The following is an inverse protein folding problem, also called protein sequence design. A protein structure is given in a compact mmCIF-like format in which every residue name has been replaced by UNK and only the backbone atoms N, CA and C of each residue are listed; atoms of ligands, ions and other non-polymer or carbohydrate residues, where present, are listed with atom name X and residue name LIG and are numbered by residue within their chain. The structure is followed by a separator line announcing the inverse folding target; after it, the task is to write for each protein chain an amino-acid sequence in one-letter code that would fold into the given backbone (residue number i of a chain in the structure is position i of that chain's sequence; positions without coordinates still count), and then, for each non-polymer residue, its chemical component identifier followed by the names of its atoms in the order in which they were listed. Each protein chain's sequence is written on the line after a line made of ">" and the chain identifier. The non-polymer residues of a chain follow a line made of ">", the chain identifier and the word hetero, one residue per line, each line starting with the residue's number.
data_IF_222220529174
#
_entry.id   IF_222220529174
#
_cell.length_a   1.000
_cell.length_b   1.000
_cell.length_c   1.000
_cell.angle_alpha   90.00
_cell.angle_beta   90.00
_cell.angle_gamma   90.00
#
_symmetry.space_group_name_H-M   'P 1'
#
loop_
_entity.id
_entity.type
_entity.pdbx_description
1 polymer ?
#
# COMPACT_ATOMS: atom_id res chain seq x y z
N UNK A 1 -3.14 -26.50 28.10
CA UNK A 1 -3.15 -25.26 28.14
C UNK A 1 -2.33 -24.69 26.79
N UNK A 2 -2.78 -24.53 25.66
CA UNK A 2 -1.88 -24.36 24.54
C UNK A 2 -1.93 -22.34 24.59
N UNK A 3 -0.40 -21.68 24.32
CA UNK A 3 -0.52 -21.00 24.16
C UNK A 3 -0.72 -20.80 22.87
N UNK A 4 -1.52 -19.77 22.27
CA UNK A 4 -0.79 -19.40 20.96
C UNK A 4 -0.12 -18.65 20.87
N UNK A 5 1.42 -19.00 20.24
CA UNK A 5 2.18 -17.76 20.30
C UNK A 5 1.71 -17.17 18.72
N UNK A 6 0.94 -15.65 19.12
CA UNK A 6 1.07 -14.98 18.00
C UNK A 6 2.53 -14.09 17.15
N UNK A 7 2.77 -15.01 16.31
CA UNK A 7 3.71 -14.56 15.44
C UNK A 7 3.54 -12.99 15.48
N UNK A 8 3.68 -11.75 16.39
CA UNK A 8 4.00 -10.31 15.85
C UNK A 8 5.30 -10.50 14.64
N UNK A 9 4.83 -10.45 13.56
CA UNK A 9 5.56 -9.82 12.36
C UNK A 9 6.18 -8.41 12.60
N UNK A 10 7.11 -8.23 13.13
CA UNK A 10 7.82 -7.23 13.63
C UNK A 10 8.53 -6.66 12.59
N UNK A 11 8.14 -5.76 11.91
CA UNK A 11 8.57 -5.08 10.16
C UNK A 11 8.11 -4.73 9.58
N UNK A 12 8.41 -3.80 8.49
CA UNK A 12 7.56 -3.36 7.15
C UNK A 12 6.83 -4.66 6.49
N UNK A 13 5.53 -4.48 5.88
CA UNK A 13 5.14 -5.12 4.74
C UNK A 13 4.93 -4.63 3.03
N UNK A 14 5.71 -5.14 2.77
CA UNK A 14 5.39 -4.97 1.11
C UNK A 14 4.22 -6.04 0.32
N UNK A 15 3.34 -5.14 -0.12
CA UNK A 15 2.18 -6.19 -1.25
C UNK A 15 2.55 -5.58 -2.56
N UNK A 16 2.70 -6.71 -3.60
CA UNK A 16 2.66 -6.74 -4.59
C UNK A 16 1.23 -6.98 -5.13
N UNK A 17 0.56 -6.02 -5.59
CA UNK A 17 -0.69 -6.56 -6.68
C UNK A 17 -1.29 -6.01 -7.58
N UNK A 18 -2.37 -6.14 -8.21
CA UNK A 18 -2.98 -5.63 -9.54
C UNK A 18 -4.03 -4.42 -8.79
N UNK A 19 -4.06 -3.41 -10.12
CA UNK A 19 -4.55 -1.70 -9.79
C UNK A 19 -5.69 -2.08 -9.15
N UNK A 20 -6.93 -3.02 -8.95
CA UNK A 20 -8.19 -2.83 -8.26
C UNK A 20 -7.81 -3.52 -6.98
N UNK A 21 -7.01 -4.24 -6.38
CA UNK A 21 -6.48 -4.31 -4.96
C UNK A 21 -6.22 -3.61 -4.24
N UNK A 22 -5.38 -2.90 -5.38
CA UNK A 22 -4.58 -1.56 -4.44
C UNK A 22 -5.55 -0.56 -4.05
N UNK A 23 -6.70 -0.12 -5.11
CA UNK A 23 -7.39 1.20 -5.10
C UNK A 23 -8.84 0.52 -4.33
N UNK A 24 -8.90 -0.76 -4.15
CA UNK A 24 -9.74 -1.26 -2.68
C UNK A 24 -8.60 -0.82 -0.99
N UNK A 25 -7.66 -1.00 -1.55
CA UNK A 25 -6.78 -0.89 -0.23
C UNK A 25 -6.56 0.60 0.54
N UNK A 26 -6.42 1.70 -0.90
CA UNK A 26 -6.74 2.92 -0.75
C UNK A 26 -8.06 3.72 0.06
N UNK A 27 -9.15 2.93 -0.93
CA UNK A 27 -10.19 2.77 -0.31
C UNK A 27 -10.78 2.96 1.36
N UNK A 28 -9.81 1.56 2.01
CA UNK A 28 -10.16 1.29 3.10
C UNK A 28 -9.27 2.39 4.27
N UNK A 29 -7.80 2.55 3.34
CA UNK A 29 -7.06 3.37 4.48
C UNK A 29 -6.59 4.92 3.85
N UNK A 30 -7.20 5.19 3.14
CA UNK A 30 -7.42 6.61 2.14
C UNK A 30 -8.88 7.70 2.40
N UNK A 31 -9.94 6.36 2.54
CA UNK A 31 -11.43 6.77 2.03
C UNK A 31 -11.36 7.26 0.80
N UNK A 32 -10.61 6.96 -0.28
CA UNK A 32 -10.31 7.35 -1.85
C UNK A 32 -10.23 6.43 -2.46
N UNK A 33 -11.17 5.91 -3.57
CA UNK A 33 -10.56 4.57 -4.52
C UNK A 33 -9.87 5.28 -5.55
N UNK A 34 -8.49 4.53 -5.71
CA UNK A 34 -7.48 5.61 -6.42
C UNK A 34 -6.84 4.44 -7.01
N UNK A 35 -6.93 4.30 -8.80
CA UNK A 35 -6.07 3.54 -9.14
C UNK A 35 -4.68 4.19 -9.23
N UNK A 36 -3.24 3.21 -9.26
CA UNK A 36 -2.30 3.86 -9.52
C UNK A 36 -1.26 3.06 -10.17
N UNK A 37 -0.23 4.09 -10.90
CA UNK A 37 0.37 3.73 -12.29
C UNK A 37 0.90 2.31 -11.73
N UNK A 38 1.61 1.73 -13.34
CA UNK A 38 2.04 0.33 -13.38
C UNK A 38 3.44 0.91 -12.13
N UNK A 39 4.09 0.00 -11.53
CA UNK A 39 5.26 -0.45 -10.78
C UNK A 39 5.50 1.19 -9.89
N UNK A 40 4.50 1.75 -9.38
CA UNK A 40 4.43 2.70 -8.75
C UNK A 40 4.20 2.39 -6.92
N UNK A 41 4.64 2.99 -6.04
CA UNK A 41 4.67 2.69 -5.13
C UNK A 41 3.88 3.36 -4.31
N UNK A 42 2.87 3.11 -3.11
CA UNK A 42 1.83 3.91 -2.12
C UNK A 42 2.63 3.33 -0.76
N UNK A 43 2.96 3.90 0.19
CA UNK A 43 3.21 3.94 1.67
C UNK A 43 2.01 4.76 2.64
N UNK A 44 1.48 4.08 3.49
CA UNK A 44 0.68 3.55 4.68
C UNK A 44 1.47 3.77 6.19
N UNK A 45 1.54 4.40 6.90
CA UNK A 45 2.29 4.09 8.53
C UNK A 45 0.67 4.09 8.92
N UNK A 46 0.93 3.30 9.84
CA UNK A 46 0.16 3.22 11.52
C UNK A 46 0.69 4.21 12.04
N UNK A 47 0.27 5.04 12.42
CA UNK A 47 0.10 6.30 13.12
C UNK A 47 -0.05 5.76 14.83
N UNK A 48 -1.46 5.06 14.78
CA UNK A 48 -2.17 4.53 16.05
C UNK A 48 -2.76 2.96 15.71
N UNK A 49 -2.75 1.93 16.26
CA UNK A 49 -2.86 0.86 16.35
C UNK A 49 -4.09 0.64 15.46
N UNK A 50 -4.43 0.31 14.50
CA UNK A 50 -5.09 -0.12 13.37
C UNK A 50 -5.40 1.59 12.31
N UNK A 51 -5.05 2.58 12.43
CA UNK A 51 -5.03 3.38 12.21
C UNK A 51 -3.65 4.01 11.25
N UNK A 52 -4.50 4.00 9.85
CA UNK A 52 -3.34 4.39 9.09
C UNK A 52 -3.46 5.89 8.28
N UNK A 53 -2.59 6.00 8.01
CA UNK A 53 -2.33 7.21 6.93
C UNK A 53 -1.19 7.15 5.69
N UNK A 54 -1.92 7.69 4.65
CA UNK A 54 -0.93 7.35 3.72
C UNK A 54 -0.09 8.85 3.29
N UNK A 55 1.38 8.13 3.36
CA UNK A 55 2.19 9.03 3.73
C UNK A 55 2.46 9.75 1.91
N UNK A 56 2.57 8.49 1.17
CA UNK A 56 2.40 8.85 -0.48
C UNK A 56 1.72 7.80 -1.39
N UNK A 57 1.60 8.19 -2.31
CA UNK A 57 0.70 7.15 -3.45
C UNK A 57 1.20 7.70 -4.81
N UNK A 58 1.40 6.08 -5.39
CA UNK A 58 1.78 6.45 -7.19
C UNK A 58 2.77 6.71 -7.05
N UNK A 59 3.55 6.73 -6.33
CA UNK A 59 5.49 7.17 -6.41
C UNK A 59 5.91 6.51 -7.80
N UNK A 60 6.72 7.16 -8.74
CA UNK A 60 7.41 6.76 -9.52
C UNK A 60 9.08 7.30 -9.74
N UNK A 61 9.51 8.01 -8.28
CA UNK A 61 10.75 8.73 -8.26
C UNK A 61 11.88 7.82 -8.66
N UNK A 62 11.56 6.63 -8.29
CA UNK A 62 12.62 5.34 -8.47
C UNK A 62 12.65 4.41 -10.09
N UNK A 63 11.77 4.93 -10.81
CA UNK A 63 11.70 4.35 -12.03
C UNK A 63 12.29 5.45 -13.26
N UNK A 64 13.40 4.71 -13.73
CA UNK A 64 14.22 5.23 -14.79
C UNK A 64 13.32 6.14 -16.26
N UNK A 65 12.33 5.16 -16.01
CA UNK A 65 11.21 5.91 -17.46
C UNK A 65 9.95 5.96 -16.37
N UNK A 66 9.13 7.49 -16.79
CA UNK A 66 8.10 7.56 -15.76
C UNK A 66 6.71 7.33 -16.93
N UNK A 67 7.37 7.20 -18.65
CA UNK A 67 6.46 7.37 -19.30
C UNK A 67 5.29 6.64 -19.00
N UNK A 68 4.04 6.55 -19.69
CA UNK A 68 3.19 5.89 -20.09
C UNK A 68 2.63 4.49 -18.76
N UNK A 69 2.61 4.96 -17.42
CA UNK A 69 2.77 4.06 -16.67
C UNK A 69 1.11 3.46 -16.29
N UNK A 70 -0.04 3.10 -17.14
CA UNK A 70 -1.19 3.37 -17.19
C UNK A 70 -2.01 2.77 -16.25
N UNK A 71 -2.66 3.51 -15.41
CA UNK A 71 -3.33 2.99 -14.44
C UNK A 71 -4.48 1.69 -14.86
N UNK A 72 -4.69 1.79 -15.96
CA UNK A 72 -5.67 0.66 -16.55
C UNK A 72 -5.42 0.78 -18.29
#
# INVERSE_FOLDING_TARGET
>A
MRRSSRILMEGDLLLVSHGAPIAAIHKVWNNQYLYVGQATVSKFIEVEKGMFRLEFSSDASHLSDKSNLRPW
#
